data_IF_354126132898
#
_entry.id   IF_354126132898
#
_cell.length_a   1.000
_cell.length_b   1.000
_cell.length_c   1.000
_cell.angle_alpha   90.00
_cell.angle_beta   90.00
_cell.angle_gamma   90.00
#
_symmetry.space_group_name_H-M   'P 1'
#
loop_
_entity.id
_entity.type
_entity.pdbx_description
1 polymer ?
#
# COMPACT_ATOMS: atom_id res chain seq x y z
N UNK A 1 -8.50 -26.93 2.69
CA UNK A 1 -7.19 -27.12 2.71
C UNK A 1 -5.87 -26.30 2.29
N UNK A 2 -6.26 -25.09 1.48
CA UNK A 2 -5.42 -23.98 0.59
C UNK A 2 -4.74 -22.98 2.08
N UNK A 3 -5.39 -22.93 3.01
CA UNK A 3 -4.95 -21.92 4.13
C UNK A 3 -3.70 -22.08 4.88
N UNK A 4 -3.18 -23.31 5.27
CA UNK A 4 -2.07 -23.68 5.84
C UNK A 4 -0.87 -23.57 5.15
N UNK A 5 -1.04 -23.84 3.22
CA UNK A 5 -0.31 -23.83 2.43
C UNK A 5 0.50 -22.38 2.40
N UNK A 6 -0.36 -21.59 2.17
CA UNK A 6 -0.03 -20.06 1.95
C UNK A 6 0.91 -19.32 3.38
N UNK A 7 0.66 -19.76 4.89
CA UNK A 7 1.13 -19.40 6.10
C UNK A 7 2.40 -19.99 5.87
N UNK A 8 2.55 -21.07 5.56
CA UNK A 8 3.72 -21.75 6.04
C UNK A 8 4.93 -21.32 4.55
N UNK A 9 4.36 -21.05 3.41
CA UNK A 9 5.23 -20.51 2.57
C UNK A 9 6.10 -19.16 2.92
N UNK A 10 5.21 -17.97 3.54
CA UNK A 10 5.25 -16.48 3.97
C UNK A 10 6.19 -17.24 5.00
N UNK A 11 6.06 -17.75 6.45
CA UNK A 11 7.02 -17.93 7.62
C UNK A 11 8.50 -17.96 6.84
N UNK A 12 8.53 -19.63 5.89
CA UNK A 12 9.26 -19.65 5.20
C UNK A 12 10.11 -18.71 4.48
N UNK A 13 9.29 -17.63 3.98
CA UNK A 13 10.50 -16.42 3.29
C UNK A 13 11.06 -15.45 4.30
N UNK A 14 10.09 -15.27 5.62
CA UNK A 14 10.51 -14.45 6.81
C UNK A 14 12.29 -15.06 7.20
N UNK A 15 12.18 -16.44 7.58
CA UNK A 15 12.92 -16.96 7.61
C UNK A 15 14.30 -16.86 7.12
N UNK A 16 14.02 -17.13 5.52
CA UNK A 16 15.30 -17.03 4.70
C UNK A 16 15.63 -15.41 4.42
N UNK A 17 14.72 -14.55 4.68
CA UNK A 17 15.29 -13.16 4.59
C UNK A 17 15.59 -13.11 5.76
N UNK A 18 15.73 -13.41 7.20
CA UNK A 18 16.71 -12.89 8.48
C UNK A 18 17.93 -13.74 8.02
N UNK A 19 17.77 -14.45 7.57
CA UNK A 19 19.14 -15.51 7.61
C UNK A 19 20.33 -14.68 6.49
N UNK A 20 19.67 -14.12 5.13
CA UNK A 20 20.32 -13.38 4.61
C UNK A 20 20.99 -12.05 5.20
N UNK A 21 19.70 -11.32 6.02
CA UNK A 21 20.12 -10.21 6.86
C UNK A 21 21.40 -10.64 7.89
N UNK A 22 21.23 -11.89 8.12
CA UNK A 22 22.63 -12.00 9.33
C UNK A 22 24.15 -12.10 8.76
N UNK A 23 23.61 -13.74 7.09
CA UNK A 23 25.06 -13.48 5.80
C UNK A 23 25.68 -12.10 5.96
N UNK A 24 24.45 -11.17 5.67
CA UNK A 24 25.31 -9.64 5.36
C UNK A 24 25.92 -8.89 6.32
N UNK A 25 25.23 -8.89 8.02
CA UNK A 25 25.75 -8.52 8.67
C UNK A 25 27.55 -9.24 9.36
N UNK A 26 27.49 -10.72 8.98
CA UNK A 26 28.74 -11.40 9.31
C UNK A 26 29.62 -10.92 7.80
N UNK A 27 29.46 -10.54 6.40
CA UNK A 27 30.61 -10.18 5.52
C UNK A 27 30.93 -8.41 6.16
N UNK A 28 30.01 -7.57 6.35
CA UNK A 28 30.30 -6.28 7.09
C UNK A 28 31.08 -6.66 8.04
N UNK A 29 30.89 -7.25 8.93
CA UNK A 29 32.09 -7.33 10.07
C UNK A 29 33.88 -8.23 9.35
N UNK A 30 33.85 -9.24 8.42
CA UNK A 30 34.56 -9.60 8.48
C UNK A 30 35.46 -8.45 7.40
N UNK A 31 34.66 -7.45 6.93
CA UNK A 31 34.96 -6.16 6.16
C UNK A 31 35.76 -5.21 7.53
N UNK A 32 35.03 -5.64 8.02
CA UNK A 32 35.27 -4.51 9.32
C UNK A 32 37.00 -4.01 9.94
N UNK A 33 36.63 -5.67 10.38
CA UNK A 33 38.15 -6.13 10.86
C UNK A 33 39.04 -6.60 10.19
N UNK A 34 38.92 -5.89 8.75
CA UNK A 34 40.12 -6.51 7.78
C UNK A 34 40.71 -7.49 7.75
N UNK A 35 39.83 -9.05 8.00
CA UNK A 35 39.71 -10.26 8.06
C UNK A 35 39.69 -10.73 6.57
N UNK A 36 39.70 -9.79 5.37
CA UNK A 36 39.30 -10.68 3.75
C UNK A 36 39.67 -8.88 2.81
N UNK A 37 40.20 -8.22 3.29
CA UNK A 37 40.95 -7.29 2.51
C UNK A 37 41.79 -7.34 2.18
N UNK A 38 42.04 -8.13 1.06
CA UNK A 38 43.23 -7.93 -0.47
C UNK A 38 43.25 -6.83 -0.68
N UNK A 39 45.19 -6.42 -0.71
CA UNK A 39 45.48 -5.01 -0.65
C UNK A 39 44.95 -4.02 -1.84
N UNK A 40 44.12 -4.23 -2.44
CA UNK A 40 43.13 -3.43 -3.62
C UNK A 40 41.56 -3.43 -3.57
N UNK A 41 41.21 -3.93 -2.35
CA UNK A 41 39.83 -3.75 -2.43
C UNK A 41 39.43 -2.44 -1.76
N UNK A 42 38.57 -1.37 -2.14
CA UNK A 42 37.70 -0.74 -1.46
C UNK A 42 37.02 -1.40 -0.64
N UNK A 43 37.07 -1.02 0.77
CA UNK A 43 36.95 -1.64 2.15
C UNK A 43 35.18 -0.28 2.13
N UNK A 44 35.27 0.37 1.90
CA UNK A 44 34.03 1.76 1.85
C UNK A 44 33.01 1.24 1.18
N UNK A 45 33.72 1.07 -0.14
CA UNK A 45 32.57 0.97 -1.62
C UNK A 45 32.00 -0.56 -1.48
N UNK A 46 32.93 -1.49 -0.92
CA UNK A 46 32.21 -2.52 -1.08
C UNK A 46 31.45 -2.63 0.44
N UNK A 47 31.68 -2.21 1.99
CA UNK A 47 30.77 -1.51 2.51
C UNK A 47 29.19 -1.20 2.47
N UNK A 48 29.45 -0.22 1.61
CA UNK A 48 28.31 0.46 0.93
C UNK A 48 27.25 -0.17 0.32
N UNK A 49 28.20 -0.62 -0.72
CA UNK A 49 27.24 -1.81 -1.66
C UNK A 49 26.36 -2.82 -0.61
N UNK A 50 27.08 -3.52 0.07
CA UNK A 50 26.60 -4.11 1.45
C UNK A 50 25.30 -3.72 2.05
N UNK A 51 25.67 -2.04 2.27
CA UNK A 51 24.19 -1.51 3.08
C UNK A 51 22.84 -1.53 2.07
N UNK A 52 23.48 -1.34 0.67
CA UNK A 52 22.17 -1.37 -0.10
C UNK A 52 21.14 -2.25 -0.49
N UNK A 53 22.05 -3.91 -0.33
CA UNK A 53 21.95 -5.33 -0.54
C UNK A 53 21.13 -5.45 0.50
N UNK A 54 21.34 -5.18 1.66
CA UNK A 54 20.73 -5.24 3.02
C UNK A 54 19.24 -4.31 3.10
N UNK A 55 19.24 -3.39 2.51
CA UNK A 55 18.10 -2.66 2.34
C UNK A 55 16.77 -3.21 1.42
N UNK A 56 17.38 -3.96 0.13
CA UNK A 56 16.40 -4.86 -0.43
C UNK A 56 15.94 -6.14 -0.07
N UNK A 57 16.77 -6.65 0.85
CA UNK A 57 16.19 -7.48 1.78
C UNK A 57 15.10 -7.36 2.53
N UNK A 58 15.61 -6.30 3.12
CA UNK A 58 14.48 -5.52 4.33
C UNK A 58 13.28 -5.12 3.91
N UNK A 59 13.63 -4.49 2.27
CA UNK A 59 12.10 -4.05 1.44
C UNK A 59 11.37 -5.76 1.28
N UNK A 60 11.53 -6.46 1.16
CA UNK A 60 11.40 -7.97 0.60
C UNK A 60 10.58 -8.51 1.94
N UNK A 61 11.35 -8.36 2.72
CA UNK A 61 11.16 -8.72 4.34
C UNK A 61 9.79 -8.05 4.90
N UNK A 62 9.86 -6.59 4.60
CA UNK A 62 8.55 -5.37 4.52
C UNK A 62 7.20 -6.48 4.13
N UNK A 63 7.43 -6.58 3.11
CA UNK A 63 6.14 -7.13 2.22
C UNK A 63 5.69 -8.31 2.74
N UNK A 64 6.59 -9.41 3.16
CA UNK A 64 6.50 -10.69 3.70
C UNK A 64 5.62 -10.55 5.39
N UNK A 65 5.93 -9.12 6.07
CA UNK A 65 5.49 -9.24 7.30
C UNK A 65 4.18 -8.45 7.09
N UNK A 66 4.00 -7.65 6.21
CA UNK A 66 2.39 -7.35 5.78
C UNK A 66 1.45 -7.94 5.33
N UNK A 67 2.13 -9.52 4.69
CA UNK A 67 1.04 -10.36 3.89
C UNK A 67 0.77 -11.07 5.42
N UNK A 68 1.64 -11.40 6.39
CA UNK A 68 1.38 -11.97 7.90
C UNK A 68 0.07 -11.09 8.12
N UNK A 69 0.72 -10.15 8.78
CA UNK A 69 -0.35 -8.76 9.22
C UNK A 69 -1.24 -8.78 8.81
N UNK A 70 -1.46 -8.76 7.23
CA UNK A 70 -3.22 -8.34 6.40
C UNK A 70 -3.63 -10.00 7.42
N UNK A 71 -3.13 -11.07 6.80
CA UNK A 71 -3.77 -12.45 6.61
C UNK A 71 -4.26 -12.37 8.57
N UNK A 72 -3.69 -12.17 9.43
CA UNK A 72 -3.69 -12.43 10.74
C UNK A 72 -4.88 -11.29 11.13
N UNK A 73 -5.07 -9.76 10.75
CA UNK A 73 -6.16 -9.28 11.17
C UNK A 73 -7.53 -9.26 9.78
N UNK A 74 -7.06 -10.27 9.08
CA UNK A 74 -8.25 -10.24 8.32
C UNK A 74 -9.15 -11.72 9.12
N UNK A 75 -8.32 -12.46 9.34
CA UNK A 75 -8.95 -14.06 10.04
C UNK A 75 -8.99 -13.92 11.41
N UNK A 76 -8.27 -12.78 12.22
CA UNK A 76 -8.84 -12.61 13.58
C UNK A 76 -10.14 -12.09 13.47
N UNK A 77 -10.55 -10.83 12.29
CA UNK A 77 -12.59 -10.24 12.45
C UNK A 77 -13.47 -11.64 11.94
N UNK A 78 -12.76 -12.55 11.20
CA UNK A 78 -13.52 -13.70 10.34
C UNK A 78 -13.98 -14.56 11.65
N UNK A 79 -12.94 -15.09 12.46
CA UNK A 79 -13.21 -15.63 13.63
C UNK A 79 -13.85 -15.72 14.85
N UNK A 80 -13.76 -13.56 14.92
CA UNK A 80 -14.79 -13.28 16.07
C UNK A 80 -15.69 -13.69 15.44
N UNK A 81 -16.52 -13.11 13.91
CA UNK A 81 -17.81 -13.07 13.39
C UNK A 81 -18.10 -14.63 13.52
N UNK A 82 -17.13 -15.74 13.36
CA UNK A 82 -17.62 -17.08 13.44
C UNK A 82 -17.75 -17.51 14.33
N UNK A 83 -17.50 -17.04 16.21
CA UNK A 83 -18.34 -17.17 17.05
C UNK A 83 -19.57 -16.89 17.15
N UNK A 84 -19.97 -16.01 16.79
CA UNK A 84 -21.37 -15.43 17.05
C UNK A 84 -22.35 -17.03 16.23
N UNK A 85 -23.82 -16.81 17.23
CA UNK A 85 -24.69 -17.35 16.42
C UNK A 85 -24.97 -17.29 15.17
N UNK A 86 -25.28 -18.24 14.09
CA UNK A 86 -25.46 -17.77 12.40
C UNK A 86 -26.45 -17.13 12.09
N UNK A 87 -27.49 -16.95 13.34
CA UNK A 87 -28.91 -15.89 13.21
C UNK A 87 -29.01 -14.30 14.51
N UNK A 88 -27.79 -14.85 14.81
CA UNK A 88 -27.27 -13.17 15.58
C UNK A 88 -27.62 -11.88 15.15
N UNK A 89 -28.31 -11.31 15.74
CA UNK A 89 -29.34 -9.70 15.65
C UNK A 89 -27.57 -9.45 15.47
N UNK A 90 -28.26 -7.97 14.31
CA UNK A 90 -27.51 -7.20 13.63
C UNK A 90 -26.14 -6.16 14.18
N UNK A 91 -27.10 -6.11 15.51
CA UNK A 91 -26.14 -5.47 16.54
C UNK A 91 -25.28 -6.10 17.16
N UNK A 92 -25.60 -7.34 17.86
CA UNK A 92 -24.08 -8.49 18.17
C UNK A 92 -23.40 -8.29 17.37
N UNK A 93 -23.63 -8.64 15.81
CA UNK A 93 -22.60 -8.51 14.75
C UNK A 93 -21.76 -7.33 15.08
N UNK A 94 -22.64 -6.46 14.93
CA UNK A 94 -21.42 -5.08 14.89
C UNK A 94 -20.67 -4.73 16.17
N UNK A 95 -21.19 -5.30 17.29
CA UNK A 95 -20.43 -4.84 18.50
C UNK A 95 -19.02 -6.13 18.73
N UNK A 96 -19.43 -7.18 18.00
CA UNK A 96 -18.43 -8.25 17.70
C UNK A 96 -17.08 -7.58 17.18
N UNK A 97 -17.71 -6.88 15.89
CA UNK A 97 -16.48 -6.26 14.93
C UNK A 97 -15.96 -5.12 15.46
N UNK A 98 -16.69 -4.06 16.14
CA UNK A 98 -16.15 -3.44 17.10
C UNK A 98 -15.01 -3.67 18.09
N UNK A 99 -15.26 -4.63 18.78
CA UNK A 99 -14.54 -5.60 19.53
C UNK A 99 -13.02 -6.14 19.37
N UNK A 100 -12.94 -6.30 18.03
CA UNK A 100 -12.14 -6.96 17.11
C UNK A 100 -11.11 -5.98 16.94
N UNK A 101 -12.04 -4.92 16.36
CA UNK A 101 -11.43 -3.54 15.96
C UNK A 101 -10.16 -3.17 17.21
N UNK A 102 -10.75 -3.14 18.69
CA UNK A 102 -10.22 -2.41 19.37
C UNK A 102 -9.02 -3.33 19.84
N UNK A 103 -9.52 -4.35 20.06
CA UNK A 103 -8.37 -5.55 20.18
C UNK A 103 -7.19 -5.50 19.56
N UNK A 104 -7.55 -5.46 18.02
CA UNK A 104 -6.41 -5.36 17.03
C UNK A 104 -5.48 -3.53 17.50
N UNK A 105 -6.42 -2.90 17.94
CA UNK A 105 -5.90 -1.45 18.04
C UNK A 105 -5.20 -1.70 19.37
N UNK A 106 -5.60 -1.97 20.41
CA UNK A 106 -4.54 -2.85 21.79
C UNK A 106 -3.86 -3.08 21.58
N UNK A 107 -3.78 -4.48 20.81
CA UNK A 107 -2.34 -5.43 20.32
C UNK A 107 -1.62 -4.59 19.35
N UNK A 108 -1.93 -3.54 18.35
CA UNK A 108 -0.65 -3.47 17.35
C UNK A 108 -0.36 -1.76 18.27
N UNK A 109 -1.26 -1.30 19.62
CA UNK A 109 -0.53 0.13 19.86
C UNK A 109 -0.77 1.12 18.78
N UNK A 110 -1.91 0.84 18.08
CA UNK A 110 -2.67 2.07 16.71
C UNK A 110 -4.07 2.54 18.00
N UNK A 111 -4.59 3.48 17.03
CA UNK A 111 -5.67 4.01 17.27
C UNK A 111 -6.91 3.21 16.64
N UNK A 112 -8.25 3.23 17.26
CA UNK A 112 -9.27 2.81 16.63
C UNK A 112 -9.15 2.63 15.12
N UNK A 113 -9.29 4.22 14.88
CA UNK A 113 -9.65 4.54 13.21
C UNK A 113 -8.63 3.76 11.99
N UNK A 114 -7.52 4.04 12.63
CA UNK A 114 -6.25 3.32 11.73
C UNK A 114 -6.23 1.96 12.08
N UNK A 115 -7.21 1.31 13.10
CA UNK A 115 -7.24 -0.17 13.33
C UNK A 115 -8.54 -0.69 12.45
N UNK A 116 -9.16 -0.16 12.58
CA UNK A 116 -10.41 -0.19 11.42
C UNK A 116 -10.15 0.08 10.17
N UNK A 117 -9.22 0.93 9.55
CA UNK A 117 -8.99 1.27 8.12
C UNK A 117 -8.21 -0.40 8.05
N UNK A 118 -7.48 -0.39 9.12
CA UNK A 118 -6.28 -1.70 8.33
C UNK A 118 -7.05 -3.02 8.24
N UNK A 119 -7.70 -3.29 8.94
CA UNK A 119 -8.81 -4.29 8.61
C UNK A 119 -10.13 -3.91 7.41
N UNK A 120 -9.86 -3.52 7.11
CA UNK A 120 -10.75 -2.95 5.90
C UNK A 120 -9.54 -3.26 4.95
N UNK A 121 -8.57 -2.47 4.79
CA UNK A 121 -7.85 -3.17 3.59
C UNK A 121 -7.00 -4.24 3.85
N UNK A 122 -6.82 -4.77 4.90
CA UNK A 122 -6.25 -6.44 4.63
C UNK A 122 -7.08 -7.46 4.56
N UNK A 123 -8.46 -7.35 4.22
CA UNK A 123 -9.71 -7.62 3.79
C UNK A 123 -10.13 -7.67 2.28
N UNK A 124 -9.58 -6.30 2.05
CA UNK A 124 -9.50 -6.45 0.53
C UNK A 124 -8.56 -6.58 -0.51
N UNK A 125 -7.15 -6.72 0.33
CA UNK A 125 -5.79 -7.64 -0.18
C UNK A 125 -5.98 -8.74 0.12
N UNK A 126 -6.90 -9.36 0.71
CA UNK A 126 -6.35 -10.93 1.35
C UNK A 126 -8.03 -11.18 0.02
N UNK A 127 -8.84 -11.03 -0.40
CA UNK A 127 -9.90 -11.55 -1.21
C UNK A 127 -9.16 -11.24 -2.82
N UNK A 128 -8.14 -10.52 -2.78
CA UNK A 128 -7.28 -10.84 -3.94
C UNK A 128 -6.13 -11.63 -3.94
N UNK A 129 -5.87 -13.03 -4.16
CA UNK A 129 -4.75 -13.95 -4.14
C UNK A 129 -3.57 -13.56 -4.85
N UNK A 130 -3.47 -13.10 -5.69
CA UNK A 130 -2.58 -12.91 -6.37
C UNK A 130 -1.83 -11.56 -6.18
N UNK A 131 -2.56 -10.62 -5.77
CA UNK A 131 -2.01 -9.59 -5.06
C UNK A 131 -1.07 -9.89 -3.42
N UNK A 132 -1.77 -10.29 -2.90
CA UNK A 132 -1.87 -10.94 -1.39
C UNK A 132 -0.07 -12.27 -1.64
N UNK A 133 -0.26 -12.53 -2.66
CA UNK A 133 0.92 -13.71 -3.07
C UNK A 133 2.14 -13.13 -3.30
N UNK A 134 1.96 -11.50 -4.12
CA UNK A 134 3.19 -11.07 -4.81
C UNK A 134 3.44 -10.50 -3.31
N UNK A 135 2.80 -9.68 -1.59
CA UNK A 135 3.47 -9.55 -0.93
C UNK A 135 3.84 -10.90 0.11
N UNK A 136 3.26 -11.96 -0.40
CA UNK A 136 3.83 -12.89 0.25
C UNK A 136 5.20 -13.51 0.18
N UNK A 137 5.75 -13.36 -1.16
CA UNK A 137 7.05 -13.36 -1.69
C UNK A 137 7.86 -12.06 -1.33
N UNK A 138 7.15 -11.06 -1.16
CA UNK A 138 8.13 -9.75 -1.19
C UNK A 138 8.69 -9.30 -2.37
N UNK A 139 7.75 -9.75 -3.26
CA UNK A 139 7.89 -9.09 -4.79
C UNK A 139 7.25 -7.53 -4.81
N UNK A 140 6.07 -7.14 -4.01
CA UNK A 140 5.39 -5.84 -3.66
C UNK A 140 5.00 -5.44 -2.08
N UNK A 141 5.68 -4.26 -2.09
CA UNK A 141 5.56 -3.58 -0.63
C UNK A 141 3.90 -2.99 -0.95
N UNK A 142 3.31 -3.15 1.14
CA UNK A 142 1.67 -3.18 1.28
C UNK A 142 1.34 -1.49 0.57
N UNK A 143 2.28 -0.92 0.45
CA UNK A 143 1.62 0.19 -0.69
C UNK A 143 1.23 0.21 -1.81
N UNK A 144 2.26 -0.58 -2.38
CA UNK A 144 1.38 -1.68 -3.96
C UNK A 144 0.24 -1.91 -3.52
N UNK A 145 -0.11 -3.30 -2.81
CA UNK A 145 -1.19 -4.11 -2.52
C UNK A 145 -2.48 -3.13 -1.89
N UNK A 146 -2.16 -2.13 -1.29
CA UNK A 146 -3.44 -0.79 -1.18
C UNK A 146 -3.70 -0.05 -2.47
N UNK A 147 -2.74 0.15 -3.22
CA UNK A 147 -3.28 0.78 -4.23
C UNK A 147 -4.00 0.00 -4.86
N UNK A 148 -4.19 -1.40 -5.16
CA UNK A 148 -4.21 -2.18 -5.91
C UNK A 148 -5.90 -2.47 -5.58
N UNK A 149 -6.27 -2.36 -3.81
CA UNK A 149 -7.64 -2.90 -3.24
C UNK A 149 -8.57 -1.57 -3.60
N UNK A 150 -7.86 -0.36 -3.38
CA UNK A 150 -8.34 1.21 -3.35
C UNK A 150 -9.08 0.97 -4.91
N UNK A 151 -7.90 0.55 -5.88
CA UNK A 151 -8.62 0.99 -7.17
C UNK A 151 -9.44 -0.41 -7.86
N UNK A 152 -9.46 -1.54 -6.65
CA UNK A 152 -10.94 -2.92 -7.22
C UNK A 152 -12.14 -2.23 -6.32
N UNK A 153 -11.78 -1.53 -5.19
CA UNK A 153 -13.24 -1.01 -4.72
C UNK A 153 -14.43 -0.60 -5.79
N UNK A 154 -15.54 -0.85 -5.83
CA UNK A 154 -16.48 -0.65 -6.26
C UNK A 154 -16.77 -0.88 -7.88
N UNK A 155 -15.71 -2.04 -8.28
CA UNK A 155 -15.52 -3.02 -9.97
C UNK A 155 -16.04 -3.95 -9.12
N UNK A 156 -17.02 -4.90 -10.17
CA UNK A 156 -17.69 -6.05 -10.11
C UNK A 156 -16.34 -6.94 -10.25
N UNK A 157 -16.94 -8.16 -9.57
CA UNK A 157 -15.77 -9.23 -9.34
C UNK A 157 -15.07 -9.82 -10.66
N UNK A 158 -15.19 -9.60 -12.03
CA UNK A 158 -14.87 -9.90 -12.68
C UNK A 158 -14.02 -8.80 -13.15
N UNK A 159 -14.55 -7.24 -13.15
CA UNK A 159 -13.62 -6.28 -13.61
C UNK A 159 -12.40 -6.18 -12.47
N UNK A 160 -12.34 -6.32 -10.84
CA UNK A 160 -11.26 -6.73 -10.39
C UNK A 160 -10.24 -7.90 -10.39
N UNK A 161 -10.70 -8.87 -11.27
CA UNK A 161 -10.38 -10.32 -11.47
C UNK A 161 -9.72 -9.37 -12.68
N UNK A 162 -10.17 -8.59 -13.73
CA UNK A 162 -9.43 -8.13 -14.78
C UNK A 162 -7.87 -7.37 -14.67
N UNK A 163 -8.25 -6.22 -13.61
CA UNK A 163 -7.13 -5.74 -13.34
C UNK A 163 -5.96 -6.20 -12.44
N UNK A 164 -6.68 -7.29 -11.39
CA UNK A 164 -5.46 -8.02 -11.07
C UNK A 164 -4.60 -8.71 -12.03
N UNK A 165 -5.31 -9.77 -12.92
CA UNK A 165 -4.37 -10.46 -13.57
C UNK A 165 -3.86 -9.39 -14.68
N UNK A 166 -4.17 -8.42 -15.13
CA UNK A 166 -3.22 -7.40 -15.67
C UNK A 166 -1.56 -7.04 -15.09
N UNK A 167 -1.67 -6.64 -14.34
CA UNK A 167 -0.83 -6.81 -13.02
C UNK A 167 0.43 -7.45 -12.39
N UNK A 168 -0.47 -8.83 -12.09
CA UNK A 168 -0.06 -9.48 -10.98
C UNK A 168 0.36 -10.52 -11.83
N UNK A 169 -0.45 -11.14 -13.14
CA UNK A 169 -0.30 -12.46 -13.65
C UNK A 169 0.62 -12.54 -15.08
N UNK A 170 1.61 -12.99 -15.10
CA UNK A 170 2.89 -13.20 -16.22
C UNK A 170 1.89 -14.19 -17.16
N UNK A 171 1.09 -14.46 -17.03
CA UNK A 171 0.56 -15.64 -18.27
C UNK A 171 -1.21 -14.88 -18.93
N UNK A 172 -1.59 -13.60 -18.45
CA UNK A 172 -2.07 -12.49 -18.72
C UNK A 172 -2.04 -12.63 -20.22
N UNK A 173 -3.30 -11.87 -21.08
CA UNK A 173 -2.91 -11.98 -22.43
C UNK A 173 -1.98 -10.87 -22.98
N UNK A 174 -2.57 -9.84 -22.01
CA UNK A 174 -1.90 -8.36 -22.48
C UNK A 174 -1.47 -7.77 -20.61
N UNK A 175 -0.20 -8.38 -20.24
CA UNK A 175 0.46 -8.11 -18.83
C UNK A 175 0.76 -6.76 -18.83
N UNK A 176 0.70 -6.12 -17.95
CA UNK A 176 1.36 -4.70 -18.09
C UNK A 176 2.50 -4.38 -18.28
N UNK A 177 3.22 -3.92 -19.60
CA UNK A 177 4.36 -3.63 -19.83
C UNK A 177 5.10 -2.50 -19.04
N UNK A 178 6.71 -3.00 -19.10
CA UNK A 178 7.71 -2.46 -18.37
C UNK A 178 7.93 -3.33 -16.51
N UNK A 179 8.33 -1.99 -15.89
CA UNK A 179 8.59 -2.64 -14.51
C UNK A 179 7.61 -3.53 -13.61
N UNK A 180 7.56 -4.69 -12.76
CA UNK A 180 7.05 -5.03 -12.08
C UNK A 180 6.26 -3.98 -11.01
N UNK A 181 5.16 -4.37 -10.77
CA UNK A 181 5.01 -3.76 -9.87
C UNK A 181 5.47 -2.78 -7.93
N UNK A 182 5.87 -3.62 -7.80
CA UNK A 182 7.23 -3.59 -6.49
C UNK A 182 8.40 -2.94 -7.47
N UNK A 183 8.51 -3.06 -8.68
CA UNK A 183 9.76 -2.08 -8.91
C UNK A 183 9.66 -0.74 -9.42
N UNK A 184 8.41 -0.44 -9.56
CA UNK A 184 7.59 0.89 -9.64
C UNK A 184 7.65 1.56 -8.00
N UNK A 185 7.59 3.20 -8.58
CA UNK A 185 7.39 3.72 -7.24
C UNK A 185 6.07 3.70 -6.71
N UNK A 186 5.79 3.38 -6.06
CA UNK A 186 3.71 3.55 -5.64
C UNK A 186 3.29 4.93 -6.64
N UNK A 187 3.55 6.25 -6.70
CA UNK A 187 2.87 7.44 -7.18
C UNK A 187 2.43 6.54 -8.90
N UNK A 188 3.85 6.30 -9.28
CA UNK A 188 3.58 5.84 -10.65
C UNK A 188 2.56 4.23 -11.21
N UNK A 189 2.96 3.20 -10.00
CA UNK A 189 2.32 2.05 -9.86
C UNK A 189 0.44 2.81 -10.39
N UNK A 190 0.20 3.84 -9.17
CA UNK A 190 -0.87 4.07 -9.02
C UNK A 190 -1.69 4.66 -10.18
N UNK A 191 -0.63 5.71 -10.95
CA UNK A 191 -1.02 6.26 -12.16
C UNK A 191 -1.57 5.01 -13.05
N UNK A 192 -0.75 4.11 -13.43
CA UNK A 192 -0.62 2.88 -14.09
C UNK A 192 -1.80 2.17 -13.81
N UNK A 193 -2.03 1.80 -12.60
CA UNK A 193 -3.74 0.67 -11.94
C UNK A 193 -4.59 1.77 -12.65
N UNK A 194 -4.68 2.87 -11.89
CA UNK A 194 -5.96 3.96 -12.61
C UNK A 194 -6.22 4.04 -14.17
N UNK A 195 -5.34 4.68 -14.50
CA UNK A 195 -5.27 4.25 -16.40
C UNK A 195 -5.87 2.98 -16.54
N UNK A 196 -5.39 1.69 -15.80
CA UNK A 196 -5.95 0.77 -16.57
C UNK A 196 -7.81 0.08 -16.25
N UNK A 197 -7.64 0.64 -15.11
CA UNK A 197 -9.66 1.15 -14.73
C UNK A 197 -10.41 1.99 -15.31
N UNK A 198 -9.50 2.82 -15.64
CA UNK A 198 -10.51 3.66 -16.22
C UNK A 198 -10.81 3.66 -17.69
N UNK A 199 -9.90 2.40 -18.17
CA UNK A 199 -10.10 2.22 -19.91
C UNK A 199 -11.20 0.87 -19.73
N UNK A 200 -10.99 0.33 -18.99
CA UNK A 200 -12.06 -1.01 -18.18
C UNK A 200 -13.21 -1.34 -17.41
N UNK A 201 -13.52 0.43 -17.27
CA UNK A 201 -14.59 0.65 -16.45
C UNK A 201 -16.09 0.47 -17.23
N UNK A 202 -16.65 -0.58 -16.17
CA UNK A 202 -18.20 -1.01 -17.17
C UNK A 202 -19.51 0.49 -17.64
N UNK A 203 -19.06 1.70 -16.74
CA UNK A 203 -19.63 2.65 -16.99
C UNK A 203 -18.93 3.82 -17.50
N UNK A 204 -19.32 4.68 -18.38
CA UNK A 204 -18.82 5.65 -19.23
C UNK A 204 -17.89 6.54 -18.37
N UNK A 205 -17.41 7.21 -18.40
CA UNK A 205 -16.48 8.67 -17.34
C UNK A 205 -17.53 9.85 -17.45
N UNK A 206 -18.46 9.28 -18.46
CA UNK A 206 -19.60 10.70 -18.27
C UNK A 206 -20.59 10.55 -16.88
N UNK A 207 -21.21 9.22 -16.91
CA UNK A 207 -21.94 8.65 -16.05
C UNK A 207 -21.11 8.94 -14.52
N UNK A 208 -19.95 8.82 -14.97
CA UNK A 208 -19.32 8.68 -13.17
C UNK A 208 -19.21 10.37 -12.97
N UNK A 209 -18.91 11.10 -13.73
CA UNK A 209 -19.00 12.32 -13.68
C UNK A 209 -19.52 13.17 -13.21
N UNK A 210 -20.79 12.64 -13.12
CA UNK A 210 -22.11 13.01 -13.15
C UNK A 210 -22.22 13.05 -11.73
N UNK A 211 -21.45 11.84 -11.30
CA UNK A 211 -22.01 11.29 -10.30
C UNK A 211 -21.40 12.18 -9.15
N UNK A 212 -19.58 12.05 -9.38
CA UNK A 212 -18.67 12.73 -8.70
C UNK A 212 -18.99 14.05 -8.54
N UNK A 213 -19.73 14.61 -9.78
CA UNK A 213 -19.98 15.97 -9.34
C UNK A 213 -21.32 16.68 -8.17
N UNK A 214 -21.99 15.51 -8.01
CA UNK A 214 -23.04 15.63 -7.10
C UNK A 214 -22.55 15.60 -5.20
N UNK A 215 -20.91 14.67 -5.47
CA UNK A 215 -20.41 14.20 -4.00
C UNK A 215 -19.26 15.76 -3.95
N UNK A 216 -19.87 17.01 -5.11
CA UNK A 216 -18.40 18.08 -4.68
C UNK A 216 -18.72 18.68 -3.37
N UNK A 217 -17.40 19.12 -2.57
CA UNK A 217 -17.89 19.28 -1.28
C UNK A 217 -16.09 20.07 -0.91
N UNK A 218 -16.57 20.91 -0.30
CA UNK A 218 -15.69 21.65 0.90
C UNK A 218 -15.55 21.42 2.19
N UNK A 219 -14.27 21.21 2.61
CA UNK A 219 -14.22 20.71 3.96
C UNK A 219 -12.92 22.29 4.28
N UNK A 220 -13.51 22.41 5.73
CA UNK A 220 -12.32 23.56 6.30
C UNK A 220 -12.01 22.96 7.87
N UNK A 221 -10.73 22.46 7.85
CA UNK A 221 -9.93 22.22 8.80
C UNK A 221 -9.18 23.10 9.72
N UNK A 222 -9.33 23.83 11.07
CA UNK A 222 -9.13 24.58 11.85
C UNK A 222 -7.07 23.43 12.24
N UNK A 223 -6.38 24.04 12.30
CA UNK A 223 -5.25 23.61 12.53
C UNK A 223 -4.63 24.76 13.97
N UNK A 224 -3.54 24.21 14.27
CA UNK A 224 -2.47 25.11 15.25
C UNK A 224 -2.20 26.49 14.97
N UNK A 225 -1.52 27.65 16.09
CA UNK A 225 -1.35 28.54 15.53
C UNK A 225 -2.14 29.57 14.71
N UNK A 226 -3.60 29.19 14.76
CA UNK A 226 -4.49 29.93 13.83
C UNK A 226 -4.69 29.63 12.53
N UNK A 227 -4.37 28.76 11.72
CA UNK A 227 -3.89 28.30 10.74
C UNK A 227 -5.40 27.17 10.08
N UNK A 228 -5.39 27.07 9.23
CA UNK A 228 -6.50 26.06 8.55
C UNK A 228 -6.33 25.76 6.74
N UNK A 229 -6.74 24.09 7.15
CA UNK A 229 -6.31 23.48 6.07
C UNK A 229 -8.09 24.16 5.41
N UNK A 230 -7.95 24.10 3.54
CA UNK A 230 -9.38 24.36 2.65
C UNK A 230 -8.79 22.70 2.03
N UNK A 231 -9.93 21.77 1.82
CA UNK A 231 -9.61 20.62 1.31
C UNK A 231 -11.38 21.26 -0.11
N UNK A 232 -10.79 20.72 -0.94
CA UNK A 232 -11.91 20.66 -1.75
C UNK A 232 -12.05 19.60 -2.81
N UNK A 233 -13.05 19.27 -2.79
CA UNK A 233 -13.16 17.97 -3.92
C UNK A 233 -13.83 18.23 -4.77
N UNK A 234 -13.52 18.14 -5.94
CA UNK A 234 -14.01 18.51 -7.19
C UNK A 234 -14.41 18.18 -8.71
N UNK A 235 -14.71 18.37 -9.14
CA UNK A 235 -14.60 17.73 -10.59
C UNK A 235 -12.70 17.99 -11.29
N UNK A 236 -12.99 17.16 -12.08
CA UNK A 236 -11.25 17.25 -12.35
C UNK A 236 -10.52 18.39 -12.82
N UNK A 237 -11.28 18.91 -14.06
CA UNK A 237 -11.25 19.70 -14.80
C UNK A 237 -10.97 21.71 -13.90
N UNK A 238 -11.97 21.45 -13.43
CA UNK A 238 -12.35 22.47 -11.91
C UNK A 238 -11.17 22.49 -11.08
N UNK A 239 -10.23 21.19 -10.44
CA UNK A 239 -9.61 21.48 -9.35
C UNK A 239 -8.45 21.86 -10.51
N UNK A 240 -8.00 21.23 -11.52
CA UNK A 240 -6.97 21.65 -12.21
C UNK A 240 -6.93 23.23 -12.63
N UNK A 241 -7.96 23.67 -13.07
CA UNK A 241 -8.29 25.34 -13.37
C UNK A 241 -7.32 26.12 -11.93
N UNK A 242 -7.82 25.70 -10.38
CA UNK A 242 -7.89 26.36 -9.71
C UNK A 242 -6.68 25.92 -9.13
N UNK A 243 -5.68 24.65 -9.51
CA UNK A 243 -4.40 24.70 -9.21
C UNK A 243 -3.76 25.70 -9.98
N UNK A 244 -3.85 25.08 -11.58
CA UNK A 244 -3.02 26.12 -11.97
C UNK A 244 -2.86 27.73 -12.10
N UNK A 245 -4.14 27.96 -11.63
CA UNK A 245 -4.69 29.80 -11.87
C UNK A 245 -4.05 30.21 -10.53
N UNK A 246 -3.81 29.59 -9.29
CA UNK A 246 -3.25 29.55 -8.24
C UNK A 246 -1.65 29.44 -8.20
N UNK A 247 -1.26 28.19 -8.75
CA UNK A 247 0.30 28.16 -8.68
C UNK A 247 0.56 29.62 -9.88
N UNK A 248 0.31 30.16 -10.82
CA UNK A 248 0.32 30.81 -11.64
C UNK A 248 0.71 32.10 -11.01
N UNK A 249 -0.41 32.37 -10.21
CA UNK A 249 -0.08 33.70 -9.40
C UNK A 249 0.73 33.78 -8.64
N UNK A 250 1.14 33.14 -8.11
CA UNK A 250 2.08 32.52 -6.78
C UNK A 250 3.46 32.31 -7.48
N UNK A 251 3.42 32.15 -8.83
CA UNK A 251 5.03 32.72 -9.47
C UNK A 251 4.54 33.80 -9.82
N UNK A 252 3.86 34.44 -9.96
CA UNK A 252 3.95 36.15 -10.36
C UNK A 252 3.98 36.88 -9.42
N UNK A 253 4.34 36.38 -8.35
CA UNK A 253 4.33 36.92 -6.76
C UNK A 253 5.89 37.04 -6.03
N UNK A 254 6.62 35.76 -7.52
CA UNK A 254 7.86 35.54 -6.49
C UNK A 254 8.70 37.03 -6.74
N UNK A 255 9.44 37.09 -5.90
CA UNK A 255 10.50 38.27 -5.88
C UNK A 255 11.54 38.09 -4.69
N UNK A 256 12.44 38.88 -4.85
CA UNK A 256 13.40 38.97 -4.04
C UNK A 256 13.18 39.03 -2.30
N UNK A 257 11.90 39.45 -1.59
CA UNK A 257 11.58 39.46 -0.41
C UNK A 257 10.60 38.06 -0.66
N UNK A 258 9.77 37.46 -0.95
CA UNK A 258 9.50 36.45 -1.29
C UNK A 258 9.96 34.93 -1.11
N UNK A 259 9.68 35.17 0.47
CA UNK A 259 10.61 33.70 1.31
C UNK A 259 10.33 32.56 1.05
N UNK A 260 9.10 32.43 0.23
CA UNK A 260 7.82 30.90 0.81
C UNK A 260 8.02 30.12 -0.31
N UNK A 261 8.45 29.21 -0.54
CA UNK A 261 8.31 28.33 -1.64
C UNK A 261 6.93 27.67 -2.44
N UNK A 262 7.39 27.69 -3.63
CA UNK A 262 6.36 26.46 -4.47
C UNK A 262 6.64 25.65 -4.51
N UNK A 263 5.70 24.09 -3.87
CA UNK A 263 6.04 23.11 -3.86
C UNK A 263 4.60 22.61 -4.45
#
# INVERSE_FOLDING_TARGET
>A
MGISSGVRVVTEGVSASVAALRALDREDAALASGADAGSDVDVLQRRYELRLKRLEVVKRLEGRLAAVKARDVADAVEFQQAMLAPDAPVQERTYAEMSAVEEIAGVLTISSPAASGLVEQSRRVCSLPPVLNALAVGASSWQHARIVADETEGLTPAGAAGLVAHFFDPAAPTPARGAAPGELVPSRFRAKVRSWRERHHPETLEKRHTKGTADRRMDYTPDRDGMAWLSLYLPGDTASAIWNRTTATARGLQNPNEHRTLT
#
